data_IF_132377921621
#
_entry.id   IF_132377921621
#
_cell.length_a   1.000
_cell.length_b   1.000
_cell.length_c   1.000
_cell.angle_alpha   90.00
_cell.angle_beta   90.00
_cell.angle_gamma   90.00
#
_symmetry.space_group_name_H-M   'P 1'
#
loop_
_entity.id
_entity.type
_entity.pdbx_description
1 polymer ?
#
# COMPACT_ATOMS: atom_id res chain seq x y z
N UNK A 1 14.19 -7.95 -16.05
CA UNK A 1 14.28 -8.01 -14.74
C UNK A 1 13.84 -6.66 -13.95
N UNK A 2 13.18 -7.45 -12.78
CA UNK A 2 13.13 -6.37 -11.55
C UNK A 2 14.24 -5.98 -11.33
N UNK A 3 14.48 -4.41 -11.25
CA UNK A 3 15.37 -3.70 -10.51
C UNK A 3 15.27 -4.22 -8.86
N UNK A 4 16.57 -4.16 -8.08
CA UNK A 4 16.54 -3.86 -6.91
C UNK A 4 15.74 -3.22 -6.23
N UNK A 5 14.80 -1.98 -6.83
CA UNK A 5 14.06 -1.37 -6.22
C UNK A 5 12.85 -2.00 -6.62
N UNK A 6 12.61 -2.47 -7.58
CA UNK A 6 10.88 -3.38 -8.05
C UNK A 6 11.04 -4.68 -7.15
N UNK A 7 11.87 -5.24 -6.61
CA UNK A 7 11.85 -6.40 -5.28
C UNK A 7 11.70 -5.90 -4.20
N UNK A 8 12.44 -4.19 -4.01
CA UNK A 8 11.98 -3.99 -2.41
C UNK A 8 10.75 -3.29 -2.60
N UNK A 9 9.64 -3.14 -3.61
CA UNK A 9 8.73 -2.30 -3.76
C UNK A 9 7.45 -3.39 -3.60
N UNK A 10 7.87 -4.84 -4.15
CA UNK A 10 6.96 -5.99 -4.35
C UNK A 10 7.21 -6.57 -2.82
N UNK A 11 8.20 -6.17 -2.19
CA UNK A 11 8.35 -7.10 -0.90
C UNK A 11 7.51 -6.44 -0.10
N UNK A 12 7.45 -4.73 0.00
CA UNK A 12 6.79 -3.33 0.77
C UNK A 12 5.22 -3.91 0.42
N UNK A 13 5.33 -3.70 -0.83
CA UNK A 13 2.78 -4.30 -1.08
C UNK A 13 2.94 -5.59 -0.21
N UNK A 14 4.03 -6.96 -0.06
CA UNK A 14 3.54 -8.44 0.25
C UNK A 14 3.63 -7.90 1.76
N UNK A 15 4.27 -7.28 2.45
CA UNK A 15 4.02 -6.97 3.60
C UNK A 15 2.86 -5.52 4.43
N UNK A 16 2.42 -5.25 3.23
CA UNK A 16 1.27 -4.00 3.29
C UNK A 16 0.07 -4.98 3.22
N UNK A 17 -0.17 -5.95 2.45
CA UNK A 17 -1.44 -6.93 2.43
C UNK A 17 -1.40 -7.94 3.49
N UNK A 18 -0.52 -8.60 4.08
CA UNK A 18 -0.78 -9.43 5.10
C UNK A 18 -1.35 -8.18 6.52
N UNK A 19 -0.33 -7.38 6.31
CA UNK A 19 -0.79 -6.25 6.91
C UNK A 19 -2.05 -5.94 7.24
N UNK A 20 -2.79 -5.44 6.49
CA UNK A 20 -3.95 -5.06 5.57
C UNK A 20 -5.18 -6.65 5.83
N UNK A 21 -5.04 -7.63 6.13
CA UNK A 21 -5.61 -8.83 6.42
C UNK A 21 -5.57 -9.24 7.73
N UNK A 22 -4.01 -8.88 8.59
CA UNK A 22 -4.39 -9.13 9.95
C UNK A 22 -4.69 -8.23 11.00
N UNK A 23 -4.67 -7.14 10.57
CA UNK A 23 -5.10 -5.56 11.13
C UNK A 23 -5.93 -4.70 9.99
N UNK A 24 -7.34 -4.56 10.51
CA UNK A 24 -7.93 -4.09 10.04
C UNK A 24 -8.08 -2.31 10.13
N UNK A 25 -7.35 -1.89 11.47
CA UNK A 25 -6.74 -0.87 11.21
C UNK A 25 -5.39 -0.74 11.26
N UNK A 26 -5.09 0.87 11.16
CA UNK A 26 -3.40 0.54 10.82
C UNK A 26 -2.85 1.22 12.56
N UNK A 27 -2.72 0.52 13.62
CA UNK A 27 -2.05 0.64 14.50
C UNK A 27 -0.61 1.27 14.10
N UNK A 28 -1.20 2.44 15.06
CA UNK A 28 0.44 3.54 15.07
C UNK A 28 1.81 2.67 15.52
N UNK A 29 1.99 1.36 15.93
CA UNK A 29 3.31 1.14 15.79
C UNK A 29 3.96 0.83 14.43
N UNK A 30 3.26 1.43 13.61
CA UNK A 30 3.86 1.17 11.98
C UNK A 30 4.07 1.90 11.58
N UNK A 31 4.67 3.44 12.18
CA UNK A 31 5.20 4.42 11.81
C UNK A 31 5.91 4.75 10.93
N UNK A 32 6.88 3.80 10.57
CA UNK A 32 7.77 3.48 9.09
C UNK A 32 6.65 3.14 7.67
N UNK A 33 5.89 1.60 8.17
CA UNK A 33 4.75 1.50 7.17
C UNK A 33 4.05 2.82 6.40
N UNK A 34 3.27 3.22 7.38
CA UNK A 34 2.21 4.77 7.13
C UNK A 34 3.51 5.58 6.69
N UNK A 35 4.79 5.98 6.72
CA UNK A 35 5.94 6.61 5.91
C UNK A 35 6.05 6.31 4.59
N UNK A 36 6.36 4.75 4.40
CA UNK A 36 6.36 4.51 3.17
C UNK A 36 5.08 4.56 2.25
N UNK A 37 3.80 4.48 3.07
CA UNK A 37 2.51 4.74 2.48
C UNK A 37 2.31 5.76 1.74
N UNK A 38 2.67 7.12 2.79
CA UNK A 38 2.80 8.42 2.71
C UNK A 38 3.48 8.87 1.77
N UNK A 39 4.80 8.27 1.42
CA UNK A 39 5.93 8.39 0.26
C UNK A 39 5.34 7.76 -1.05
N UNK A 40 4.98 6.62 -0.93
CA UNK A 40 4.36 6.25 -2.53
C UNK A 40 2.43 6.81 -2.74
N UNK A 41 1.98 7.44 -1.93
CA UNK A 41 0.43 7.89 -1.90
C UNK A 41 1.40 9.41 -3.05
N UNK A 42 2.55 10.12 -2.47
CA UNK A 42 3.10 11.13 -2.64
C UNK A 42 3.65 11.02 -4.27
N UNK A 43 4.45 9.73 -4.53
CA UNK A 43 4.64 9.51 -6.17
C UNK A 43 3.84 9.47 -6.88
N UNK A 44 2.34 8.84 -6.80
CA UNK A 44 1.33 8.60 -7.25
C UNK A 44 0.77 9.75 -7.75
N UNK A 45 0.37 11.09 -6.94
CA UNK A 45 0.13 12.42 -7.10
C UNK A 45 1.44 12.81 -7.76
N UNK A 46 2.37 12.91 -7.60
CA UNK A 46 3.32 12.85 -8.80
C UNK A 46 3.33 12.91 -10.44
N UNK A 47 2.63 11.63 -10.35
CA UNK A 47 2.56 10.91 -11.73
C UNK A 47 3.63 9.97 -12.53
N UNK A 48 4.91 9.72 -11.12
CA UNK A 48 6.26 9.93 -11.28
C UNK A 48 6.23 7.72 -11.03
N UNK A 49 5.15 6.93 -10.58
CA UNK A 49 4.83 5.86 -10.45
C UNK A 49 4.65 5.19 -11.64
N UNK A 50 5.34 3.35 -11.69
CA UNK A 50 4.87 2.71 -12.93
C UNK A 50 3.51 2.88 -12.37
N UNK A 51 2.86 2.07 -13.95
CA UNK A 51 1.52 1.95 -13.86
C UNK A 51 1.40 0.58 -12.73
N UNK A 52 2.15 -0.54 -13.18
CA UNK A 52 2.14 -1.61 -12.52
C UNK A 52 2.16 -1.67 -10.90
N UNK A 53 3.17 -0.94 -10.53
CA UNK A 53 3.41 -0.16 -9.19
C UNK A 53 1.63 0.55 -8.41
N UNK A 54 1.36 1.44 -9.44
CA UNK A 54 0.13 1.78 -9.12
C UNK A 54 -1.04 1.04 -9.01
N UNK A 55 -1.19 -0.14 -9.96
CA UNK A 55 -2.08 -1.55 -9.54
C UNK A 55 -1.81 -1.89 -8.88
N UNK A 56 -0.75 -2.19 -8.36
CA UNK A 56 -0.50 -3.21 -6.85
C UNK A 56 -1.12 -3.02 -5.48
N UNK A 57 -0.62 -1.39 -5.84
CA UNK A 57 -1.41 -0.41 -4.58
C UNK A 57 -2.61 -0.40 -4.47
N UNK A 58 -3.16 0.07 -5.48
CA UNK A 58 -4.62 0.20 -5.81
C UNK A 58 -5.47 -0.91 -5.12
N UNK A 59 -5.06 -2.16 -5.11
CA UNK A 59 -5.36 -3.83 -5.20
C UNK A 59 -5.77 -3.87 -3.89
N UNK A 60 -4.14 -3.33 -2.99
CA UNK A 60 -4.55 -3.97 -1.39
C UNK A 60 -5.01 -2.71 -0.72
N UNK A 61 -5.22 -1.43 -1.54
CA UNK A 61 -6.12 -0.44 -0.91
C UNK A 61 -7.39 -0.92 -0.65
N UNK A 62 -8.03 -1.78 -1.83
CA UNK A 62 -9.07 -2.19 -2.42
C UNK A 62 -9.46 -3.30 -1.45
N UNK A 63 -8.59 -4.11 -0.99
CA UNK A 63 -8.55 -4.91 -0.14
C UNK A 63 -9.29 -4.38 1.52
N UNK A 64 -9.07 -2.91 1.59
CA UNK A 64 -9.07 -1.87 3.18
C UNK A 64 -10.65 -1.89 2.77
N UNK A 65 -11.29 -1.78 2.06
CA UNK A 65 -12.51 -0.84 1.61
C UNK A 65 -13.51 -1.78 1.44
N UNK A 66 -13.03 -2.96 2.19
CA UNK A 66 -14.36 -4.14 2.00
C UNK A 66 -15.11 -4.04 3.52
N UNK A 67 -15.20 -2.81 4.39
CA UNK A 67 -15.46 -2.42 6.01
C UNK A 67 -16.52 -1.03 6.26
N UNK A 68 -16.33 -0.10 5.04
CA UNK A 68 -17.23 0.96 5.32
C UNK A 68 -17.78 1.46 3.78
N UNK A 69 -19.14 0.14 3.79
CA UNK A 69 -20.81 0.60 3.72
C UNK A 69 -21.53 0.04 4.47
N UNK A 70 -21.49 0.40 5.66
CA UNK A 70 -22.36 0.34 6.78
C UNK A 70 -22.71 1.71 7.42
N UNK A 71 -23.13 2.85 6.54
CA UNK A 71 -24.01 4.34 6.50
C UNK A 71 -24.91 4.02 7.57
N UNK A 72 -24.64 4.60 8.85
CA UNK A 72 -25.44 4.66 10.09
C UNK A 72 -25.56 5.95 10.66
#
# INVERSE_FOLDING_TARGET
>A
MAGKNDQNFIAFCDKLRSYVLENRYFSNKHIRLLNKIKFVCRKINQGILEEWKLKMFLDIAGMRDMDDHTGG
#
